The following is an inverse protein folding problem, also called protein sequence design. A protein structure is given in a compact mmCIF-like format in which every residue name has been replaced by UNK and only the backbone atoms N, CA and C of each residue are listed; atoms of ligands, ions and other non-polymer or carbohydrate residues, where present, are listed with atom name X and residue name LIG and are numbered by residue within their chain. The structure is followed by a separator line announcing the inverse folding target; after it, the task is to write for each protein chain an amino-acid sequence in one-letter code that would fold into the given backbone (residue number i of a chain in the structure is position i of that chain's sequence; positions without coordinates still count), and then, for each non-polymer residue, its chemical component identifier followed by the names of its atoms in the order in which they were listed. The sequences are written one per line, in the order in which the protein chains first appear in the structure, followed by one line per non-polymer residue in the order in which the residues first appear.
data_IF_504677239405
#
_entry.id   IF_504677239405
#
_cell.length_a   1.000
_cell.length_b   1.000
_cell.length_c   1.000
_cell.angle_alpha   90.00
_cell.angle_beta   90.00
_cell.angle_gamma   90.00
#
_symmetry.space_group_name_H-M   'P 1'
#
loop_
_entity.id
_entity.type
_entity.pdbx_description
1 polymer ?
#
# COMPACT_ATOMS: atom_id res chain seq x y z
N UNK A 1 -28.99 -0.75 -0.70
CA UNK A 1 -27.92 -2.11 -0.75
C UNK A 1 -26.71 -1.62 0.36
N UNK A 2 -26.91 -2.69 1.05
CA UNK A 2 -25.75 -2.58 1.84
C UNK A 2 -24.23 -2.07 0.84
N UNK A 3 -23.34 -1.05 1.18
CA UNK A 3 -22.56 -1.39 0.74
C UNK A 3 -21.43 -2.01 0.90
N UNK A 4 -20.60 -2.79 0.48
CA UNK A 4 -19.67 -3.54 1.61
C UNK A 4 -19.06 -2.69 2.17
N UNK A 5 -18.94 -2.36 3.76
CA UNK A 5 -18.08 -1.89 4.19
C UNK A 5 -16.52 -2.15 4.69
N UNK A 6 -16.26 -3.49 4.00
CA UNK A 6 -15.23 -4.28 3.90
C UNK A 6 -15.02 -4.70 2.27
N UNK A 7 -13.40 -4.51 2.15
CA UNK A 7 -12.70 -5.20 1.12
C UNK A 7 -12.14 -6.59 1.38
N UNK A 8 -13.00 -7.51 0.24
CA UNK A 8 -12.46 -8.67 0.81
C UNK A 8 -11.25 -9.13 -0.27
N UNK A 9 -10.44 -10.04 0.17
CA UNK A 9 -9.35 -10.51 -0.25
C UNK A 9 -8.88 -11.80 0.17
N UNK A 10 -8.04 -12.99 -0.35
CA UNK A 10 -7.54 -14.19 0.05
C UNK A 10 -6.69 -13.99 1.06
N UNK A 11 -5.62 -13.24 1.24
CA UNK A 11 -4.48 -13.22 1.86
C UNK A 11 -4.57 -12.92 3.38
N UNK A 12 -5.14 -11.70 4.04
CA UNK A 12 -5.69 -10.65 4.99
C UNK A 12 -7.04 -10.73 5.60
N UNK A 13 -7.33 -10.83 6.97
CA UNK A 13 -8.41 -10.65 7.31
C UNK A 13 -8.90 -9.75 6.78
N UNK A 14 -10.11 -10.01 7.29
CA UNK A 14 -11.18 -8.47 7.04
C UNK A 14 -10.91 -7.20 7.77
N UNK A 15 -11.04 -6.02 7.49
CA UNK A 15 -10.99 -4.76 7.76
C UNK A 15 -12.01 -4.16 7.68
N UNK A 16 -12.63 -3.20 8.34
CA UNK A 16 -13.57 -2.43 7.88
C UNK A 16 -12.87 -0.93 7.46
N UNK A 17 -13.77 -0.20 6.55
CA UNK A 17 -13.07 0.88 5.51
C UNK A 17 -13.96 2.19 6.89
N UNK A 18 -12.74 3.38 7.22
CA UNK A 18 -13.23 4.26 7.12
C UNK A 18 -13.37 4.94 5.90
N UNK A 19 -14.91 6.14 6.16
CA UNK A 19 -14.99 6.91 4.82
C UNK A 19 -14.42 7.32 3.68
N UNK A 20 -13.42 7.68 4.54
CA UNK A 20 -12.48 8.98 3.54
C UNK A 20 -11.15 7.95 3.02
N UNK A 21 -11.28 5.97 3.37
CA UNK A 21 -10.38 5.45 2.74
C UNK A 21 -10.85 5.01 1.45
N UNK A 22 -12.45 4.50 2.05
CA UNK A 22 -13.42 3.93 0.84
C UNK A 22 -13.17 4.93 -0.57
N UNK A 23 -13.40 6.10 0.06
CA UNK A 23 -13.43 7.37 -1.04
C UNK A 23 -11.77 6.94 -1.83
N UNK A 24 -10.81 7.37 -0.84
CA UNK A 24 -9.20 6.95 -1.93
C UNK A 24 -9.69 6.16 -2.79
N UNK A 25 -9.72 4.57 -2.18
CA UNK A 25 -9.94 3.53 -3.40
C UNK A 25 -10.83 3.77 -4.42
N UNK A 26 -12.03 4.53 -4.64
CA UNK A 26 -12.28 4.82 -5.50
C UNK A 26 -12.18 5.81 -6.40
N UNK A 27 -10.89 6.50 -5.96
CA UNK A 27 -10.27 7.65 -7.49
C UNK A 27 -10.37 7.08 -8.11
N UNK A 28 -9.79 7.55 -9.33
CA UNK A 28 -9.16 6.84 -10.69
C UNK A 28 -7.76 6.64 -9.81
N UNK A 29 -7.39 7.58 -9.54
CA UNK A 29 -5.82 7.48 -9.29
C UNK A 29 -5.33 5.96 -8.32
N UNK A 30 -5.84 5.20 -7.76
CA UNK A 30 -5.82 3.88 -7.22
C UNK A 30 -6.68 2.98 -7.80
N UNK A 31 -7.49 3.37 -8.35
CA UNK A 31 -8.86 1.85 -9.54
C UNK A 31 -7.54 1.48 -10.74
N UNK A 32 -6.60 2.68 -11.36
CA UNK A 32 -5.66 2.33 -12.66
C UNK A 32 -4.95 1.40 -11.81
N UNK A 33 -4.18 1.04 -10.72
CA UNK A 33 -3.43 0.07 -10.52
C UNK A 33 -3.91 -1.61 -10.55
N UNK A 34 -5.13 -1.61 -10.51
CA UNK A 34 -5.82 -2.68 -11.39
C UNK A 34 -5.19 -3.51 -12.70
N UNK A 35 -4.91 -2.38 -13.32
CA UNK A 35 -4.20 -2.30 -14.54
C UNK A 35 -2.57 -2.56 -14.62
N UNK A 36 -1.88 -2.19 -13.51
CA UNK A 36 -0.95 -2.52 -13.77
C UNK A 36 0.01 -3.33 -12.26
N UNK A 37 0.62 -4.37 -13.38
CA UNK A 37 1.80 -5.90 -13.06
C UNK A 37 2.29 -5.35 -12.02
N UNK A 38 2.15 -5.92 -10.64
CA UNK A 38 3.34 -5.23 -9.21
C UNK A 38 4.86 -6.02 -10.03
N UNK A 39 4.97 -7.22 -10.58
CA UNK A 39 6.02 -7.86 -10.91
C UNK A 39 6.59 -7.15 -12.39
N UNK A 40 6.25 -5.61 -13.10
CA UNK A 40 6.59 -5.31 -14.15
C UNK A 40 6.28 -6.30 -14.96
N UNK A 41 7.68 -6.09 -16.19
CA UNK A 41 8.08 -6.94 -17.05
C UNK A 41 8.38 -8.83 -16.62
N UNK A 42 8.85 -8.91 -15.34
CA UNK A 42 9.14 -10.19 -14.66
C UNK A 42 7.58 -10.90 -15.05
N UNK A 43 6.57 -10.48 -14.95
CA UNK A 43 4.93 -10.68 -14.94
C UNK A 43 4.70 -11.97 -16.38
N UNK A 44 5.38 -11.44 -17.18
CA UNK A 44 5.29 -11.98 -18.43
C UNK A 44 6.07 -13.48 -18.22
N UNK A 45 7.25 -13.49 -17.83
CA UNK A 45 7.78 -14.83 -17.76
C UNK A 45 7.75 -15.64 -15.93
N UNK A 46 6.67 -15.13 -15.60
CA UNK A 46 6.33 -15.88 -13.83
C UNK A 46 4.98 -16.20 -14.36
N UNK A 47 5.04 -17.50 -13.38
CA UNK A 47 3.19 -17.71 -13.63
C UNK A 47 2.85 -16.84 -11.94
N UNK A 48 3.85 -16.14 -11.43
CA UNK A 48 3.57 -14.91 -10.52
C UNK A 48 2.59 -13.70 -11.21
N UNK A 49 0.92 -13.54 -10.80
CA UNK A 49 0.43 -12.36 -11.71
C UNK A 49 -0.02 -11.55 -10.42
N UNK A 50 -0.13 -10.45 -10.40
CA UNK A 50 -0.87 -9.76 -9.42
C UNK A 50 -1.12 -8.49 -9.42
N UNK A 51 -1.71 -7.39 -9.19
CA UNK A 51 -1.72 -5.98 -9.65
C UNK A 51 -1.45 -5.35 -8.60
N UNK A 52 -0.60 -4.06 -8.82
CA UNK A 52 -0.37 -3.31 -8.04
C UNK A 52 -1.50 -2.84 -7.12
N UNK A 53 -3.31 -2.85 -7.52
CA UNK A 53 -4.16 -2.78 -6.74
C UNK A 53 -4.44 -3.81 -5.62
N UNK A 54 -4.05 -5.14 -5.68
CA UNK A 54 -3.94 -6.00 -4.75
C UNK A 54 -3.12 -6.08 -3.58
N UNK A 55 -1.69 -5.57 -3.98
CA UNK A 55 -0.98 -5.12 -3.39
C UNK A 55 -0.97 -3.69 -2.41
N UNK A 56 -1.34 -2.90 -2.73
CA UNK A 56 -2.42 -1.87 -2.04
C UNK A 56 -2.97 -1.91 -0.95
N UNK A 57 -4.03 -2.83 -1.35
CA UNK A 57 -5.14 -3.59 -0.47
C UNK A 57 -4.38 -4.23 0.38
N UNK A 58 -3.48 -4.92 0.30
CA UNK A 58 -2.80 -5.73 1.08
C UNK A 58 -1.89 -4.87 2.39
N UNK A 59 -1.26 -4.35 1.57
CA UNK A 59 -0.45 -2.82 2.52
C UNK A 59 -1.21 -1.65 3.58
N UNK A 60 -2.22 -1.58 2.58
CA UNK A 60 -3.67 -0.73 3.77
C UNK A 60 -3.94 -1.95 4.99
N UNK A 61 -4.56 -3.24 4.56
CA UNK A 61 -4.93 -4.30 5.48
C UNK A 61 -4.13 -4.38 6.32
N UNK A 62 -2.63 -4.72 6.41
CA UNK A 62 -1.73 -4.88 7.05
C UNK A 62 -1.36 -3.32 7.99
N UNK A 63 -1.18 -1.90 7.35
CA UNK A 63 -1.64 -0.86 8.22
C UNK A 63 -2.61 -0.83 9.17
N UNK A 64 -3.85 -1.13 8.80
CA UNK A 64 -4.89 -1.31 9.18
C UNK A 64 -5.12 -2.31 10.60
N UNK A 65 -4.46 -3.43 10.39
CA UNK A 65 -4.29 -4.27 11.28
C UNK A 65 -3.62 -4.21 12.79
N UNK A 66 -2.34 -3.69 12.13
CA UNK A 66 -0.74 -3.31 13.31
C UNK A 66 -1.43 -1.95 13.99
N UNK A 67 -1.48 -1.11 13.11
CA UNK A 67 -1.46 0.41 13.43
C UNK A 67 -2.86 0.90 13.13
N UNK A 68 -3.89 0.11 13.72
CA UNK A 68 -5.14 0.97 13.09
C UNK A 68 -5.79 2.27 13.64
N UNK A 69 -5.17 3.17 14.48
CA UNK A 69 -5.38 4.60 14.58
C UNK A 69 -4.45 5.17 14.15
N UNK A 70 -3.92 4.90 13.37
CA UNK A 70 -2.73 6.10 12.18
C UNK A 70 -3.15 6.30 11.16
N UNK A 71 -3.82 7.10 10.97
CA UNK A 71 -4.40 7.76 9.57
C UNK A 71 -3.33 7.69 8.60
N UNK A 72 -2.84 8.76 9.16
CA UNK A 72 -1.53 9.51 8.22
C UNK A 72 -0.66 8.11 7.18
N UNK A 73 -0.66 6.56 7.94
CA UNK A 73 0.25 5.57 7.62
C UNK A 73 -0.98 4.96 6.70
N UNK A 74 -1.93 4.88 6.84
CA UNK A 74 -3.25 4.49 6.06
C UNK A 74 -3.24 4.73 4.97
N UNK A 75 -3.61 6.19 5.23
CA UNK A 75 -3.59 6.59 3.53
C UNK A 75 -2.39 6.62 2.42
N UNK A 76 -0.82 6.49 3.59
CA UNK A 76 -0.14 6.58 2.67
C UNK A 76 0.39 5.05 2.57
N UNK A 77 -0.45 4.11 3.07
CA UNK A 77 -0.43 2.44 2.38
C UNK A 77 -1.20 2.57 1.08
N UNK A 78 -2.38 3.22 1.50
CA UNK A 78 -3.28 3.77 0.14
C UNK A 78 -2.57 4.03 -1.14
N UNK A 79 -1.78 5.00 -1.08
CA UNK A 79 -1.49 6.40 -1.92
C UNK A 79 0.38 6.00 -2.61
N UNK A 80 0.63 4.80 -1.98
CA UNK A 80 2.74 5.07 -2.21
C UNK A 80 2.47 4.23 -3.46
N UNK A 81 1.66 3.85 -3.82
CA UNK A 81 1.70 2.92 -5.19
C UNK A 81 1.08 4.08 -6.90
N UNK A 82 0.79 4.81 -6.42
CA UNK A 82 -0.16 5.25 -7.18
C UNK A 82 0.64 6.11 -8.48
N UNK A 83 1.99 6.55 -8.04
CA UNK A 83 2.54 7.26 -8.77
C UNK A 83 3.63 5.72 -9.85
N UNK A 84 3.11 4.91 -10.05
CA UNK A 84 3.88 3.57 -10.91
C UNK A 84 2.84 3.50 -12.20
N UNK A 85 4.34 3.28 -12.94
CA UNK A 85 4.11 3.16 -14.42
C UNK A 85 4.07 2.23 -15.13
N UNK A 86 3.00 1.68 -16.02
CA UNK A 86 3.08 -0.20 -16.94
C UNK A 86 4.82 -0.14 -16.68
N UNK A 87 4.92 -1.43 -16.74
CA UNK A 87 6.33 -1.93 -16.69
C UNK A 87 7.41 -1.25 -15.69
N UNK A 88 7.33 -0.76 -14.77
CA UNK A 88 7.74 -0.01 -13.62
C UNK A 88 9.26 0.58 -13.99
N UNK A 89 10.40 -0.24 -13.56
CA UNK A 89 11.41 0.07 -13.13
C UNK A 89 12.21 -0.26 -15.61
N UNK A 90 11.48 -1.41 -15.69
CA UNK A 90 11.56 -1.09 -17.45
C UNK A 90 11.20 0.36 -17.99
N UNK A 91 10.38 0.63 -18.05
CA UNK A 91 10.05 2.15 -18.18
C UNK A 91 10.68 3.34 -17.72
N UNK A 92 11.26 3.53 -16.98
CA UNK A 92 11.42 4.21 -15.99
C UNK A 92 12.78 4.63 -16.24
N UNK A 93 13.86 4.00 -16.21
CA UNK A 93 15.18 3.87 -16.44
C UNK A 93 15.65 4.54 -18.11
N UNK A 94 14.62 4.10 -18.88
CA UNK A 94 14.91 4.97 -19.90
C UNK A 94 14.21 6.46 -20.84
N UNK A 95 13.18 6.45 -19.49
CA UNK A 95 12.85 7.90 -19.79
C UNK A 95 12.98 8.80 -18.63
N UNK A 96 14.13 8.71 -17.77
CA UNK A 96 14.39 9.20 -16.62
C UNK A 96 13.17 9.58 -15.84
N UNK A 97 12.72 9.07 -15.52
CA UNK A 97 10.91 9.24 -14.64
C UNK A 97 10.93 9.06 -13.57
N UNK A 98 10.77 9.67 -12.61
CA UNK A 98 10.77 9.14 -11.00
C UNK A 98 9.20 8.90 -11.03
N UNK A 99 8.90 7.87 -10.00
CA UNK A 99 7.65 7.56 -10.15
C UNK A 99 7.30 7.88 -8.23
N UNK A 100 8.04 8.22 -7.30
CA UNK A 100 7.85 9.05 -6.05
C UNK A 100 7.61 10.39 -7.22
N UNK A 101 8.20 11.02 -7.27
CA UNK A 101 7.46 12.59 -7.81
C UNK A 101 6.09 12.59 -8.24
N UNK A 102 5.89 11.41 -9.18
CA UNK A 102 4.78 11.23 -9.81
C UNK A 102 3.94 10.97 -8.90
N UNK A 103 3.95 10.37 -7.49
CA UNK A 103 2.76 10.16 -6.76
C UNK A 103 2.83 11.21 -5.80
N UNK A 104 3.75 12.11 -5.46
CA UNK A 104 4.03 13.37 -4.80
C UNK A 104 3.22 14.12 -5.67
N UNK A 105 2.92 14.21 -6.67
CA UNK A 105 2.19 15.48 -7.56
C UNK A 105 0.94 14.86 -7.30
N UNK A 106 0.40 13.19 -7.49
CA UNK A 106 -0.83 13.05 -7.48
C UNK A 106 -1.44 13.04 -6.05
N UNK A 107 -0.71 12.96 -5.12
CA UNK A 107 -1.28 13.00 -3.88
C UNK A 107 -1.89 14.41 -3.58
N UNK A 108 -1.27 16.07 -4.24
CA UNK A 108 -1.48 16.81 -4.45
C UNK A 108 -2.74 17.33 -5.05
N UNK A 109 -2.83 15.94 -5.78
CA UNK A 109 -4.34 16.25 -7.01
C UNK A 109 -5.87 16.64 -6.24
N UNK A 110 -6.20 17.71 -6.40
CA UNK A 110 -7.24 18.13 -5.86
C UNK A 110 -8.74 17.23 -5.47
N UNK A 111 -8.96 16.12 -5.99
CA UNK A 111 -9.61 14.84 -6.03
C UNK A 111 -8.82 14.46 -4.66
N UNK A 112 -7.92 13.80 -4.45
CA UNK A 112 -7.52 13.24 -3.38
C UNK A 112 -7.09 14.22 -2.07
N UNK A 113 -6.76 15.51 -2.60
CA UNK A 113 -6.21 16.26 -1.34
C UNK A 113 -7.82 16.64 -0.90
N UNK A 114 -8.83 16.68 -1.34
CA UNK A 114 -10.21 17.24 -0.92
C UNK A 114 -10.06 15.75 -0.15
N UNK A 115 -9.95 14.77 -0.07
CA UNK A 115 -10.66 13.34 0.32
C UNK A 115 -9.71 13.23 1.63
N UNK A 116 -8.23 13.77 1.83
CA UNK A 116 -7.35 13.64 2.67
C UNK A 116 -7.74 14.80 3.48
N UNK A 117 -8.36 16.39 3.06
CA UNK A 117 -8.63 16.87 4.30
C UNK A 117 -9.87 16.65 5.06
N UNK A 118 -11.00 15.96 4.51
CA UNK A 118 -11.91 15.83 5.37
C UNK A 118 -11.77 14.39 5.79
N UNK A 119 -10.50 14.13 6.16
CA UNK A 119 -10.19 13.16 7.04
C UNK A 119 -9.35 13.94 8.48
N UNK A 120 -9.15 15.11 8.40
CA UNK A 120 -8.14 16.15 8.94
C UNK A 120 -6.73 15.37 8.60
N UNK A 121 -5.94 15.17 7.76
CA UNK A 121 -5.11 14.83 7.11
C UNK A 121 -4.56 16.10 6.33
N UNK A 122 -2.71 16.23 6.45
CA UNK A 122 -2.53 17.14 5.09
C UNK A 122 -1.89 16.59 3.78
N UNK A 123 -1.83 16.70 2.89
CA UNK A 123 -1.29 15.69 1.88
C UNK A 123 -0.03 15.87 2.14
N UNK A 124 0.45 17.01 2.75
CA UNK A 124 2.66 17.48 2.99
C UNK A 124 2.77 15.90 3.98
N UNK A 125 1.45 15.78 5.57
CA UNK A 125 1.99 14.80 5.90
C UNK A 125 2.19 13.13 5.42
N UNK A 126 1.16 13.16 4.63
CA UNK A 126 1.39 11.81 3.94
C UNK A 126 2.75 11.91 3.22
N UNK A 127 3.12 12.93 2.10
CA UNK A 127 4.17 12.80 1.09
C UNK A 127 5.34 12.94 2.09
N UNK A 128 5.61 13.74 3.00
CA UNK A 128 6.63 13.72 4.58
C UNK A 128 6.84 12.16 5.57
N UNK A 129 5.72 11.16 4.97
CA UNK A 129 6.04 10.12 5.50
C UNK A 129 6.08 8.94 4.62
N UNK A 130 5.97 9.06 3.23
CA UNK A 130 6.35 8.20 2.19
C UNK A 130 8.00 8.60 1.83
N UNK A 131 8.52 9.55 2.54
CA UNK A 131 9.64 9.74 2.11
C UNK A 131 10.90 9.74 3.41
N UNK A 132 10.52 9.15 4.18
CA UNK A 132 11.06 8.67 5.11
C UNK A 132 11.17 7.41 5.84
N UNK A 133 12.11 6.92 6.88
CA UNK A 133 12.00 5.16 7.26
C UNK A 133 10.52 5.26 8.23
N UNK A 134 9.99 4.39 7.93
CA UNK A 134 8.46 4.27 8.48
C UNK A 134 7.91 2.58 8.52
N UNK A 135 6.76 2.67 9.51
CA UNK A 135 6.50 0.83 9.67
C UNK A 135 6.27 1.02 8.05
N UNK A 136 5.70 1.87 7.20
CA UNK A 136 5.35 1.39 5.64
C UNK A 136 6.83 0.99 4.80
N UNK A 137 7.70 1.53 5.19
CA UNK A 137 9.02 1.65 4.16
C UNK A 137 9.73 0.25 4.60
N UNK A 138 9.80 1.19 5.93
CA UNK A 138 10.74 0.04 6.87
C UNK A 138 12.48 0.80 7.06
N UNK A 139 13.20 -0.08 7.40
CA UNK A 139 14.58 0.45 8.00
C UNK A 139 15.81 -0.40 7.12
N UNK A 140 17.22 -0.66 7.66
CA UNK A 140 17.90 -1.24 7.38
C UNK A 140 17.86 -2.42 8.15
N UNK A 141 17.30 -2.28 9.34
CA UNK A 141 17.19 -3.66 10.43
C UNK A 141 15.52 -4.18 10.28
N UNK A 142 14.51 -3.39 9.72
CA UNK A 142 12.67 -3.98 10.12
C UNK A 142 12.12 -3.98 8.28
N UNK A 143 11.71 -4.71 7.86
CA UNK A 143 11.23 -5.18 6.98
C UNK A 143 9.71 -4.39 7.24
N UNK A 144 9.54 -3.11 5.95
CA UNK A 144 8.07 -2.31 5.96
C UNK A 144 6.96 -3.59 5.62
N UNK A 145 5.75 -2.73 6.18
CA UNK A 145 4.89 -3.48 5.32
C UNK A 145 4.28 -3.43 3.75
N UNK A 146 5.18 -2.24 2.98
CA UNK A 146 5.28 -3.01 1.49
C UNK A 146 6.18 -4.11 1.29
N UNK A 147 7.34 -4.46 1.51
CA UNK A 147 8.09 -5.19 1.19
C UNK A 147 7.09 -6.91 2.10
N UNK A 148 7.19 -6.69 3.28
CA UNK A 148 6.73 -7.42 3.43
C UNK A 148 4.87 -8.34 2.99
N UNK A 149 4.42 -6.99 2.28
CA UNK A 149 3.25 -7.58 1.70
C UNK A 149 3.38 -8.38 0.20
N UNK A 150 4.27 -7.59 -0.13
CA UNK A 150 5.08 -8.30 -2.07
C UNK A 150 5.23 -9.44 -1.38
N UNK A 151 6.29 -9.73 -0.25
CA UNK A 151 7.01 -11.21 -0.07
C UNK A 151 5.81 -12.24 0.20
N UNK A 152 5.14 -11.74 0.74
CA UNK A 152 3.81 -12.61 1.53
C UNK A 152 3.12 -13.14 0.13
N UNK A 153 2.39 -11.92 -0.42
CA UNK A 153 1.77 -12.36 -2.04
C UNK A 153 2.15 -12.97 -3.11
N UNK A 154 3.39 -12.58 -3.08
CA UNK A 154 4.49 -13.38 -4.21
C UNK A 154 4.60 -14.93 -3.74
N UNK A 155 4.54 -15.13 -2.48
CA UNK A 155 4.70 -16.30 -1.66
C UNK A 155 3.42 -17.42 -1.82
N UNK A 156 2.78 -16.26 -1.74
CA UNK A 156 0.66 -16.97 -2.07
C UNK A 156 0.71 -16.89 -3.22
N UNK A 157 0.58 -16.05 -4.11
CA UNK A 157 0.38 -16.38 -5.88
C UNK A 157 1.29 -17.94 -6.58
N UNK A 158 2.51 -17.89 -5.77
CA UNK A 158 3.12 -18.91 -6.12
C UNK A 158 2.70 -20.20 -5.82
N UNK A 159 1.80 -20.45 -5.12
CA UNK A 159 1.12 -22.05 -4.60
C UNK A 159 1.89 -22.60 -3.23
N UNK A 160 3.16 -21.60 -2.99
CA UNK A 160 3.64 -21.85 -1.42
C UNK A 160 2.66 -21.72 -0.25
N UNK A 161 1.74 -21.01 -0.23
CA UNK A 161 0.98 -20.74 0.87
C UNK A 161 -0.33 -20.72 0.68
N UNK A 162 -1.59 -21.36 1.20
CA UNK A 162 -2.98 -21.02 1.36
C UNK A 162 -3.40 -19.59 1.46
N UNK A 163 -3.12 -19.95 2.90
CA UNK A 163 -3.31 -18.40 3.59
C UNK A 163 -2.63 -18.31 4.77
N UNK A 164 -2.24 -16.92 5.27
CA UNK A 164 -1.49 -16.10 6.40
C UNK A 164 -2.21 -16.78 7.73
N UNK A 165 -1.72 -17.91 8.05
CA UNK A 165 -1.85 -18.33 9.28
C UNK A 165 -2.21 -17.66 10.26
N UNK A 166 -3.12 -17.82 11.43
CA UNK A 166 -2.98 -16.55 12.60
C UNK A 166 -1.59 -16.73 13.22
N UNK A 167 -0.96 -15.46 13.76
CA UNK A 167 0.03 -16.29 14.58
C UNK A 167 1.95 -15.93 13.72
N UNK A 168 1.29 -16.31 12.33
CA UNK A 168 2.69 -16.46 11.87
C UNK A 168 3.43 -15.50 11.80
N UNK A 169 2.87 -14.07 12.27
CA UNK A 169 3.39 -12.42 12.30
C UNK A 169 3.24 -11.93 13.69
N UNK A 170 3.79 -12.08 14.29
CA UNK A 170 4.24 -11.90 15.66
C UNK A 170 4.75 -9.98 15.86
N UNK A 171 3.85 -9.03 16.08
CA UNK A 171 3.81 -7.64 15.86
C UNK A 171 4.64 -7.23 16.88
N UNK A 172 4.49 -7.81 17.89
CA UNK A 172 5.57 -7.38 19.43
C UNK A 172 7.06 -7.57 18.99
N UNK A 173 7.30 -8.21 18.30
CA UNK A 173 9.13 -8.28 17.69
C UNK A 173 9.84 -7.57 16.74
N UNK A 174 8.54 -7.15 15.69
CA UNK A 174 9.01 -5.96 14.61
C UNK A 174 8.72 -4.88 14.63
N UNK A 175 7.53 -4.52 15.15
CA UNK A 175 7.22 -2.76 15.26
C UNK A 175 7.42 -2.24 16.79
N UNK A 176 7.60 -2.94 17.76
CA UNK A 176 7.87 -2.09 18.80
C UNK A 176 8.47 -1.28 19.89
N UNK A 177 9.72 -1.40 19.09
CA UNK A 177 10.89 -0.76 19.83
C UNK A 177 10.63 0.86 19.84
N UNK A 178 10.12 1.66 18.82
CA UNK A 178 10.36 2.84 19.20
C UNK A 178 8.93 3.91 18.72
N UNK A 179 7.82 3.61 18.70
CA UNK A 179 7.10 4.56 18.79
C UNK A 179 6.42 5.17 20.29
N UNK A 180 7.26 4.86 21.17
CA UNK A 180 7.67 6.11 22.40
C UNK A 180 8.91 6.86 21.69
N UNK A 181 8.57 8.29 21.99
CA UNK A 181 9.27 9.88 21.91
C UNK A 181 9.43 10.26 20.53
N UNK A 182 8.45 10.79 19.69
CA UNK A 182 8.27 12.21 19.88
C UNK A 182 6.99 12.48 19.71
#
# INVERSE_FOLDING_TARGET
MKYDSVLSEPLYKEVEFYAWEKRLFQTSFVKRLKYLAHFGGGAFMSPVVHSRYEHTVGVWKLAALYFPNHDVLRAAAILHDIGHLPFSHAVEKPLDYNHHALTEAYIQDGEIASILHSANLQPEDVVQYLRQPSPLTGTREVLGLDHLDSFLRDTYMSGRMEELRQGSIKANSLFRSRCRNR
#
